data_IF_049524967603
#
_entry.id   IF_049524967603
#
_cell.length_a   1.000
_cell.length_b   1.000
_cell.length_c   1.000
_cell.angle_alpha   90.00
_cell.angle_beta   90.00
_cell.angle_gamma   90.00
#
_symmetry.space_group_name_H-M   'P 1'
#
loop_
_entity.id
_entity.type
_entity.pdbx_description
1 polymer ?
#
# COMPACT_ATOMS: atom_id res chain seq x y z
N UNK A 1 2.88 11.00 3.86
CA UNK A 1 3.62 9.85 3.15
C UNK A 1 5.06 11.12 2.93
N UNK A 2 6.37 10.34 3.25
CA UNK A 2 7.96 11.46 3.55
C UNK A 2 7.70 11.35 2.16
N UNK A 3 8.00 12.94 1.71
CA UNK A 3 8.52 12.93 0.14
C UNK A 3 9.25 12.56 -0.57
N UNK A 4 10.08 11.62 0.00
CA UNK A 4 11.07 10.89 -0.61
C UNK A 4 10.58 9.47 -1.19
N UNK A 5 9.02 8.80 -0.83
CA UNK A 5 8.70 8.11 -1.73
C UNK A 5 7.45 8.23 -2.90
N UNK A 6 7.03 9.67 -2.97
CA UNK A 6 5.93 9.61 -3.44
C UNK A 6 6.08 9.28 -5.13
N UNK A 7 4.88 8.67 -5.86
CA UNK A 7 5.08 8.74 -6.85
C UNK A 7 5.23 9.78 -7.62
N UNK A 8 5.94 9.16 -9.05
CA UNK A 8 6.60 10.21 -9.94
C UNK A 8 5.72 9.77 -11.54
N UNK A 9 5.47 11.06 -12.67
CA UNK A 9 5.33 11.00 -13.46
C UNK A 9 6.34 11.22 -14.52
N UNK A 10 6.45 10.52 -15.69
CA UNK A 10 6.95 11.42 -16.69
C UNK A 10 6.30 12.37 -17.54
N UNK A 11 7.15 14.09 -17.47
CA UNK A 11 6.18 14.87 -18.12
C UNK A 11 6.24 14.78 -19.52
N UNK A 12 7.14 14.36 -20.15
CA UNK A 12 6.43 14.12 -21.20
C UNK A 12 5.63 13.29 -21.85
N UNK A 13 5.80 11.80 -21.55
CA UNK A 13 4.53 11.53 -21.79
C UNK A 13 3.06 11.06 -21.48
N UNK A 14 3.07 11.74 -20.01
CA UNK A 14 2.00 11.92 -18.97
C UNK A 14 1.29 10.94 -18.93
N UNK A 15 1.62 9.81 -19.36
CA UNK A 15 0.81 8.10 -19.23
C UNK A 15 0.82 8.06 -18.31
N UNK A 16 2.47 7.32 -17.70
CA UNK A 16 2.78 6.29 -16.76
C UNK A 16 3.62 6.87 -15.56
N UNK A 17 2.52 6.36 -14.13
CA UNK A 17 3.03 6.61 -13.05
C UNK A 17 4.04 5.37 -12.52
N UNK A 18 5.46 5.87 -11.32
CA UNK A 18 6.45 4.87 -11.35
C UNK A 18 6.67 5.37 -10.05
N UNK A 19 6.82 4.31 -8.91
CA UNK A 19 7.47 4.27 -7.99
C UNK A 19 8.47 5.19 -7.73
N UNK A 20 8.68 6.51 -7.09
CA UNK A 20 10.15 7.10 -7.15
C UNK A 20 11.42 6.57 -7.19
N UNK A 21 11.59 5.53 -6.25
CA UNK A 21 13.00 4.61 -6.52
C UNK A 21 13.16 3.77 -7.43
N UNK A 22 12.18 3.12 -7.79
CA UNK A 22 11.52 2.25 -8.89
C UNK A 22 12.48 3.22 -10.40
N UNK A 23 11.81 4.07 -10.57
CA UNK A 23 12.49 4.85 -12.01
C UNK A 23 13.51 5.77 -11.74
N UNK A 24 14.00 5.90 -10.54
CA UNK A 24 15.29 6.50 -10.12
C UNK A 24 16.48 5.50 -10.62
N UNK A 25 16.39 3.98 -10.18
CA UNK A 25 17.12 2.93 -10.83
C UNK A 25 16.74 2.94 -11.86
N UNK A 26 16.21 2.78 -12.79
CA UNK A 26 16.22 2.54 -13.99
C UNK A 26 16.92 3.65 -14.75
N UNK A 27 16.86 5.13 -14.04
CA UNK A 27 17.45 5.85 -15.12
C UNK A 27 18.68 6.34 -14.41
N UNK A 28 19.34 5.87 -13.48
CA UNK A 28 20.78 5.88 -13.25
C UNK A 28 21.31 5.09 -14.63
N UNK A 29 20.77 3.54 -14.75
CA UNK A 29 21.46 2.77 -15.59
C UNK A 29 20.57 3.09 -17.07
N UNK A 30 19.82 3.55 -17.39
CA UNK A 30 19.32 3.82 -18.41
C UNK A 30 19.19 5.12 -19.38
N UNK A 31 18.90 6.07 -18.13
CA UNK A 31 19.20 7.33 -18.67
C UNK A 31 17.75 7.86 -19.35
N UNK A 32 16.40 7.18 -19.69
CA UNK A 32 15.67 7.18 -20.45
C UNK A 32 14.27 6.78 -19.35
N UNK A 33 13.38 7.46 -19.97
CA UNK A 33 11.65 7.28 -19.84
C UNK A 33 11.35 5.45 -19.97
N UNK A 34 11.39 4.43 -18.86
CA UNK A 34 10.43 3.09 -19.16
C UNK A 34 9.68 3.03 -20.30
N UNK A 35 8.75 3.88 -20.30
CA UNK A 35 7.83 4.02 -21.44
C UNK A 35 7.74 4.30 -22.69
N UNK A 36 7.91 5.73 -22.28
CA UNK A 36 8.24 6.74 -24.07
C UNK A 36 10.05 6.38 -24.75
N UNK A 37 10.67 5.67 -23.97
CA UNK A 37 12.36 5.63 -24.46
C UNK A 37 13.16 6.34 -24.69
N UNK A 38 12.78 8.32 -23.98
CA UNK A 38 13.02 9.39 -24.23
C UNK A 38 13.88 9.61 -23.40
N UNK A 39 15.05 10.29 -23.85
CA UNK A 39 16.20 10.27 -22.86
C UNK A 39 15.76 11.61 -21.78
N UNK A 40 16.26 11.41 -20.52
CA UNK A 40 15.64 11.90 -19.77
C UNK A 40 16.83 12.70 -18.59
N UNK A 41 17.31 13.78 -18.88
CA UNK A 41 18.50 14.82 -17.94
C UNK A 41 17.47 14.07 -16.34
N UNK A 42 18.08 14.29 -15.42
CA UNK A 42 18.15 14.10 -13.73
C UNK A 42 16.94 15.45 -13.88
N UNK A 43 15.91 14.87 -13.36
CA UNK A 43 14.77 16.09 -12.80
C UNK A 43 13.62 15.82 -13.57
N UNK A 44 13.53 15.25 -14.76
CA UNK A 44 12.31 15.34 -15.65
C UNK A 44 10.58 14.58 -14.97
N UNK A 45 10.85 13.85 -13.90
CA UNK A 45 10.12 13.17 -13.03
C UNK A 45 9.21 13.92 -12.42
N UNK A 46 8.38 14.18 -12.32
CA UNK A 46 7.45 15.30 -11.15
C UNK A 46 6.60 14.20 -10.12
N UNK A 47 6.25 14.51 -9.37
CA UNK A 47 5.68 13.90 -8.34
C UNK A 47 3.62 14.32 -8.57
N UNK A 48 3.40 12.91 -8.60
CA UNK A 48 1.84 12.74 -8.68
C UNK A 48 0.86 13.73 -7.94
N UNK A 49 0.93 13.89 -7.30
CA UNK A 49 0.02 15.14 -6.03
C UNK A 49 0.40 16.29 -7.43
N UNK A 50 1.13 16.50 -8.01
CA UNK A 50 1.19 17.91 -8.92
C UNK A 50 0.61 18.14 -9.88
N UNK A 51 0.09 16.83 -10.22
CA UNK A 51 -1.03 16.16 -11.82
C UNK A 51 -2.27 16.01 -11.09
N UNK A 52 -3.91 16.85 -10.89
CA UNK A 52 -4.89 16.64 -10.85
C UNK A 52 -5.48 15.42 -10.78
N UNK A 53 -5.37 14.82 -12.40
CA UNK A 53 -5.97 13.62 -12.55
C UNK A 53 -5.73 12.24 -11.74
N UNK A 54 -4.43 12.28 -11.82
CA UNK A 54 -3.19 11.08 -10.86
C UNK A 54 -3.46 11.36 -9.75
N UNK A 55 -3.60 12.70 -8.42
CA UNK A 55 -3.77 12.94 -7.32
C UNK A 55 -5.24 12.17 -7.28
N UNK A 56 -5.99 12.37 -8.19
CA UNK A 56 -7.33 11.91 -7.60
C UNK A 56 -7.73 10.21 -7.70
N UNK A 57 -6.99 9.52 -8.46
CA UNK A 57 -6.41 8.12 -8.55
C UNK A 57 -6.42 7.65 -7.14
N UNK A 58 -5.28 8.82 -6.47
CA UNK A 58 -4.52 7.87 -5.17
C UNK A 58 -5.12 8.40 -4.29
N UNK A 59 -6.05 9.33 -4.08
CA UNK A 59 -7.25 9.41 -3.22
C UNK A 59 -8.12 8.39 -3.11
N UNK A 60 -8.47 8.35 -4.33
CA UNK A 60 -9.82 6.86 -4.25
C UNK A 60 -9.46 5.65 -4.33
N UNK A 61 -8.01 5.42 -3.82
CA UNK A 61 -7.40 4.43 -3.57
C UNK A 61 -8.02 3.71 -2.16
N UNK A 62 -8.57 2.63 -1.98
CA UNK A 62 -8.67 2.12 -0.96
C UNK A 62 -7.81 0.86 -0.78
N UNK A 63 -7.41 0.52 0.34
CA UNK A 63 -6.48 -0.91 0.69
C UNK A 63 -7.25 -1.31 1.96
N UNK A 64 -6.92 -2.82 2.16
CA UNK A 64 -7.64 -3.13 3.41
C UNK A 64 -6.21 -3.25 4.14
N UNK A 65 -6.96 -2.71 5.77
CA UNK A 65 -5.48 -3.41 6.54
C UNK A 65 -5.13 -4.62 6.57
N UNK A 66 -3.67 -4.27 6.89
CA UNK A 66 -3.00 -6.06 7.12
C UNK A 66 -2.15 -6.06 8.45
N UNK A 67 -2.69 -5.12 9.67
CA UNK A 67 -1.51 -5.25 10.83
C UNK A 67 -2.40 -6.47 11.55
N UNK A 68 -3.43 -6.81 11.78
CA UNK A 68 -3.27 -7.82 12.49
C UNK A 68 -4.70 -8.60 11.29
N UNK A 69 -4.89 -9.92 11.45
CA UNK A 69 -5.44 -10.98 10.62
C UNK A 69 -7.19 -10.56 10.64
N UNK A 70 -7.61 -10.12 11.78
CA UNK A 70 -8.90 -9.56 12.03
C UNK A 70 -9.17 -8.67 11.54
N UNK A 71 -7.98 -7.84 11.09
CA UNK A 71 -8.34 -6.21 10.21
C UNK A 71 -9.10 -6.51 9.24
N UNK A 72 -10.43 -6.46 9.37
CA UNK A 72 -11.00 -5.87 7.92
C UNK A 72 -11.60 -4.44 7.37
N UNK A 73 -10.98 -3.46 8.20
CA UNK A 73 -11.10 -2.32 7.67
C UNK A 73 -10.33 -1.99 6.59
N UNK A 74 -11.19 -1.01 5.20
CA UNK A 74 -11.53 -0.92 4.44
C UNK A 74 -10.82 0.74 4.39
N UNK A 75 -9.55 0.97 3.76
CA UNK A 75 -9.47 2.60 4.17
C UNK A 75 -8.69 3.52 2.98
N UNK A 76 -8.55 4.84 2.83
CA UNK A 76 -8.38 5.05 1.97
C UNK A 76 -6.62 4.82 2.29
N UNK A 77 -5.87 5.24 1.14
CA UNK A 77 -4.33 5.16 0.72
C UNK A 77 -3.69 6.07 1.94
N UNK A 78 -4.05 7.26 2.01
CA UNK A 78 -3.75 8.01 3.01
C UNK A 78 -4.26 7.72 4.70
N UNK A 79 -5.33 7.02 5.02
CA UNK A 79 -5.57 7.00 6.45
C UNK A 79 -4.42 5.45 6.96
N UNK A 80 -4.24 4.77 6.09
CA UNK A 80 -3.35 3.71 6.43
C UNK A 80 -2.43 3.54 7.88
N UNK A 81 -1.34 4.63 7.64
CA UNK A 81 -0.62 4.54 8.45
C UNK A 81 -1.06 5.58 10.09
N UNK A 82 -2.05 5.98 9.65
CA UNK A 82 -2.79 6.65 11.55
C UNK A 82 -3.54 5.47 11.71
N UNK A 83 -3.95 4.94 10.79
CA UNK A 83 -5.17 3.40 11.22
C UNK A 83 -4.45 2.69 11.96
N UNK A 84 -2.83 1.98 11.19
CA UNK A 84 -2.47 1.09 11.97
C UNK A 84 -1.59 1.74 13.28
N UNK A 85 -1.16 2.67 13.57
CA UNK A 85 -0.60 3.42 14.52
C UNK A 85 -1.50 3.45 15.55
N UNK A 86 -2.82 4.00 15.35
CA UNK A 86 -3.90 4.87 16.09
C UNK A 86 -5.07 3.84 16.69
N UNK A 87 -5.55 3.70 15.72
CA UNK A 87 -7.54 2.87 15.55
C UNK A 87 -7.65 2.04 15.36
N UNK A 88 -6.10 1.04 14.83
CA UNK A 88 -6.17 -0.55 14.71
C UNK A 88 -6.23 -1.54 15.59
N UNK A 89 -7.72 -1.63 15.91
CA UNK A 89 -8.11 -2.41 17.00
C UNK A 89 -7.75 -3.83 16.96
N UNK A 90 -6.84 -4.26 17.76
CA UNK A 90 -7.02 -6.13 17.79
C UNK A 90 -8.43 -6.51 17.96
N UNK A 91 -8.54 -7.32 17.33
CA UNK A 91 -10.00 -8.40 17.44
C UNK A 91 -9.14 -9.63 17.50
N UNK A 92 -10.19 -10.32 18.63
CA UNK A 92 -10.53 -11.68 18.79
C UNK A 92 -10.75 -12.18 17.69
N UNK A 93 -10.34 -13.77 17.49
CA UNK A 93 -11.13 -14.89 16.75
C UNK A 93 -12.76 -14.78 17.51
N UNK A 94 -13.26 -14.49 16.33
CA UNK A 94 -15.02 -14.61 16.99
C UNK A 94 -15.71 -15.95 16.89
N UNK A 95 -14.60 -17.16 16.76
CA UNK A 95 -15.02 -18.47 16.80
C UNK A 95 -14.03 -19.25 18.26
N UNK A 96 -13.40 -18.76 18.55
CA UNK A 96 -12.26 -19.20 19.72
C UNK A 96 -12.04 -18.37 20.52
N UNK A 97 -12.42 -16.57 20.58
CA UNK A 97 -12.04 -15.75 20.82
C UNK A 97 -10.80 -15.54 21.29
N UNK A 98 -9.73 -16.27 20.81
CA UNK A 98 -8.30 -16.02 20.98
C UNK A 98 -7.68 -15.28 20.09
N UNK A 99 -6.47 -14.19 20.70
CA UNK A 99 -5.98 -13.15 20.74
C UNK A 99 -4.99 -13.47 19.15
N UNK A 100 -4.80 -13.25 18.31
CA UNK A 100 -4.17 -13.15 17.25
C UNK A 100 -2.96 -12.35 16.83
N UNK A 101 -2.18 -12.17 17.95
CA UNK A 101 -1.13 -10.95 18.37
C UNK A 101 -0.44 -10.70 16.57
N UNK A 102 -0.23 -11.36 15.63
CA UNK A 102 0.78 -11.36 14.74
C UNK A 102 0.10 -11.55 13.26
N UNK A 103 0.52 -10.59 12.26
CA UNK A 103 -0.12 -10.96 10.80
C UNK A 103 0.87 -12.50 10.10
N UNK A 104 1.86 -13.40 10.82
CA UNK A 104 2.60 -14.45 10.72
C UNK A 104 1.51 -15.11 10.04
N UNK A 105 0.18 -15.38 10.77
CA UNK A 105 -0.64 -16.39 10.67
C UNK A 105 -2.22 -16.01 9.52
N UNK A 106 -2.52 -16.33 8.87
CA UNK A 106 -3.59 -15.31 8.02
C UNK A 106 -5.37 -15.59 9.01
N UNK A 107 -5.85 -15.11 8.72
CA UNK A 107 -7.05 -15.43 9.70
C UNK A 107 -7.57 -16.86 9.19
N UNK A 108 -7.80 -16.69 7.74
CA UNK A 108 -7.99 -18.62 7.23
C UNK A 108 -6.76 -19.41 7.71
N UNK A 109 -5.88 -19.78 7.96
CA UNK A 109 -4.97 -20.87 8.16
C UNK A 109 -5.49 -20.77 10.11
N UNK A 110 -5.48 -19.51 10.39
CA UNK A 110 -5.96 -19.81 11.58
C UNK A 110 -7.24 -20.89 11.72
N UNK A 111 -8.56 -20.42 11.53
CA UNK A 111 -9.75 -21.31 11.11
C UNK A 111 -9.46 -22.34 10.75
N UNK A 112 -8.52 -22.88 9.66
CA UNK A 112 -8.20 -24.18 9.34
C UNK A 112 -7.23 -25.08 10.23
N UNK A 113 -6.65 -24.49 10.88
CA UNK A 113 -5.33 -25.64 11.64
C UNK A 113 -5.55 -24.83 13.32
N UNK A 114 -6.59 -24.08 13.80
CA UNK A 114 -5.41 -24.15 15.27
C UNK A 114 -6.75 -23.42 15.71
N UNK A 115 -8.38 -22.73 14.69
CA UNK A 115 -9.26 -22.54 15.66
C UNK A 115 -10.09 -23.85 16.15
N UNK A 116 -9.42 -23.97 17.33
CA UNK A 116 -10.27 -25.17 18.30
C UNK A 116 -11.52 -24.87 18.31
N UNK A 117 -12.88 -24.82 18.17
CA UNK A 117 -14.13 -24.82 18.29
C UNK A 117 -14.34 -25.02 19.52
N UNK A 118 -14.17 -23.88 21.13
CA UNK A 118 -14.76 -24.01 22.17
C UNK A 118 -16.59 -24.05 21.68
N UNK A 119 -16.93 -25.43 21.54
CA UNK A 119 -18.29 -25.52 21.65
C UNK A 119 -19.13 -25.59 22.85
N UNK A 120 -19.54 -23.91 23.13
CA UNK A 120 -20.44 -23.34 24.20
C UNK A 120 -21.32 -24.48 24.18
N UNK A 121 -21.21 -25.37 26.13
CA UNK A 121 -22.56 -26.00 25.55
C UNK A 121 -23.28 -24.99 26.72
#
# INVERSE_FOLDING_TARGET
>A
MPEKQEPVYCTMCQSAVYCRICISKWNERRRECCYCKQTKPRGQFMPVMKKPEFAKVFEMAKIRCKRYPNCMEVLSLSKIEEHEKISCKFLPCRQCNRNLKTNKVSMQAHLQLHCVETKMQ
#
